data_IF_819630094408
#
_entry.id   IF_819630094408
#
_cell.length_a   1.000
_cell.length_b   1.000
_cell.length_c   1.000
_cell.angle_alpha   90.00
_cell.angle_beta   90.00
_cell.angle_gamma   90.00
#
_symmetry.space_group_name_H-M   'P 1'
#
loop_
_entity.id
_entity.type
_entity.pdbx_description
1 polymer ?
#
# COMPACT_ATOMS: atom_id res chain seq x y z
N UNK A 1 -12.92 -16.63 9.77
CA UNK A 1 -12.39 -15.09 10.22
C UNK A 1 -14.24 -14.06 10.66
N UNK A 2 -13.98 -13.03 11.54
CA UNK A 2 -15.37 -12.52 11.99
C UNK A 2 -15.48 -11.79 10.60
N UNK A 3 -16.71 -11.37 10.20
CA UNK A 3 -17.11 -10.20 9.19
C UNK A 3 -16.55 -9.01 10.05
N UNK A 4 -16.16 -8.45 8.59
CA UNK A 4 -15.39 -7.21 9.14
C UNK A 4 -15.71 -6.05 7.95
N UNK A 5 -16.42 -5.34 7.91
CA UNK A 5 -16.18 -4.06 7.15
C UNK A 5 -15.00 -3.26 7.24
N UNK A 6 -13.90 -3.05 6.59
CA UNK A 6 -12.69 -2.31 6.79
C UNK A 6 -12.71 -1.16 5.67
N UNK A 7 -12.65 0.08 6.68
CA UNK A 7 -12.17 1.50 5.48
C UNK A 7 -10.91 1.42 5.38
N UNK A 8 -10.26 1.09 4.28
CA UNK A 8 -8.95 1.51 3.86
C UNK A 8 -8.64 3.07 3.03
N UNK A 9 -7.67 3.58 3.31
CA UNK A 9 -7.15 4.88 3.09
C UNK A 9 -5.87 4.66 2.35
N UNK A 10 -5.39 5.22 1.28
CA UNK A 10 -4.08 5.25 0.58
C UNK A 10 -3.91 6.78 0.20
N UNK A 11 -2.77 7.26 0.71
CA UNK A 11 -1.92 9.03 0.55
C UNK A 11 -0.88 8.65 0.55
N UNK A 12 -0.38 7.74 -0.13
CA UNK A 12 1.48 7.28 -0.24
C UNK A 12 1.78 7.91 -1.46
N UNK A 13 1.03 7.50 -2.24
CA UNK A 13 1.78 7.86 -3.60
C UNK A 13 0.93 9.32 -4.50
N UNK A 14 0.76 9.49 -5.68
CA UNK A 14 0.65 10.19 -6.34
C UNK A 14 -1.37 10.39 -6.34
N UNK A 15 -1.62 9.48 -6.30
CA UNK A 15 -2.67 9.63 -5.77
C UNK A 15 -3.81 9.57 -4.47
N UNK A 16 -4.65 9.70 -4.02
CA UNK A 16 -5.31 9.69 -2.58
C UNK A 16 -6.81 8.55 -2.82
N UNK A 17 -6.73 7.94 -2.25
CA UNK A 17 -7.23 6.87 -2.42
C UNK A 17 -8.14 6.42 -0.85
N UNK A 18 -9.09 6.03 -0.93
CA UNK A 18 -10.35 5.39 0.03
C UNK A 18 -11.09 4.06 -0.76
N UNK A 19 -10.85 3.25 0.18
CA UNK A 19 -12.16 2.21 -0.48
C UNK A 19 -12.90 1.72 1.05
N UNK A 20 -14.23 1.03 0.92
CA UNK A 20 -15.35 0.41 1.80
C UNK A 20 -15.08 -1.04 1.38
N UNK A 21 -14.67 -2.32 2.53
CA UNK A 21 -15.04 -3.47 1.60
C UNK A 21 -15.16 -4.39 2.89
N UNK A 22 -16.13 -4.81 2.02
CA UNK A 22 -17.06 -6.54 3.39
C UNK A 22 -16.60 -7.79 2.88
N UNK A 23 -15.60 -7.89 4.38
CA UNK A 23 -14.90 -9.15 3.77
C UNK A 23 -15.37 -10.81 4.25
N UNK A 24 -16.72 -10.56 4.67
CA UNK A 24 -18.16 -11.60 4.74
C UNK A 24 -18.57 -11.99 2.92
N UNK A 25 -19.15 -10.66 2.42
CA UNK A 25 -19.79 -10.63 0.87
C UNK A 25 -18.31 -10.91 0.34
N UNK A 26 -17.02 -10.76 0.91
CA UNK A 26 -16.26 -10.01 -0.75
C UNK A 26 -16.30 -9.24 -1.48
N UNK A 27 -17.08 -8.08 -0.87
CA UNK A 27 -17.56 -6.98 -1.57
C UNK A 27 -17.24 -5.97 -1.60
N UNK A 28 -16.61 -5.01 -2.86
CA UNK A 28 -15.84 -3.91 -2.58
C UNK A 28 -17.08 -2.82 -2.79
N UNK A 29 -17.49 -2.52 -1.67
CA UNK A 29 -18.84 -1.81 -1.52
C UNK A 29 -19.02 -0.44 -1.65
N UNK A 30 -17.71 0.50 -1.85
CA UNK A 30 -17.19 1.92 -2.28
C UNK A 30 -15.97 2.00 -2.35
N UNK A 31 -15.70 2.58 -3.61
CA UNK A 31 -13.97 3.00 -3.56
C UNK A 31 -14.26 4.52 -4.80
N UNK A 32 -12.90 5.48 -3.61
CA UNK A 32 -12.57 6.40 -4.26
C UNK A 32 -11.46 6.23 -4.64
N UNK A 33 -10.92 7.22 -6.06
CA UNK A 33 -9.05 7.31 -6.09
C UNK A 33 -9.18 8.74 -6.89
N UNK A 34 -8.40 9.50 -6.22
CA UNK A 34 -8.68 11.11 -6.88
C UNK A 34 -6.90 11.57 -7.71
N UNK A 35 -6.46 11.97 -8.17
CA UNK A 35 -5.28 12.49 -8.64
C UNK A 35 -5.21 13.82 -8.15
N UNK A 36 -5.47 14.29 -6.86
CA UNK A 36 -5.15 15.23 -5.72
C UNK A 36 -5.18 14.91 -4.79
N UNK A 37 -4.09 15.50 -3.84
CA UNK A 37 -3.89 15.60 -2.36
C UNK A 37 -4.78 15.99 -2.03
N UNK A 38 -6.12 15.93 -1.98
CA UNK A 38 -7.37 15.80 -1.12
C UNK A 38 -7.87 14.48 -0.65
N UNK A 39 -7.83 14.50 0.40
CA UNK A 39 -8.41 12.84 1.16
C UNK A 39 -10.16 13.85 1.04
N UNK A 40 -11.09 12.27 0.40
CA UNK A 40 -12.47 12.36 0.14
C UNK A 40 -13.19 11.27 0.87
N UNK A 41 -12.42 10.92 2.21
CA UNK A 41 -12.59 9.56 3.01
C UNK A 41 -14.11 9.72 3.69
N UNK A 42 -14.97 10.97 3.75
CA UNK A 42 -15.86 11.24 4.33
C UNK A 42 -16.97 11.54 3.53
N UNK A 43 -17.10 11.50 2.60
CA UNK A 43 -18.22 11.08 1.03
C UNK A 43 -18.48 9.67 0.55
N UNK A 44 -17.31 9.02 1.16
CA UNK A 44 -17.32 7.73 0.68
C UNK A 44 -18.33 6.47 1.44
N UNK A 45 -18.37 6.68 2.46
CA UNK A 45 -19.40 6.29 3.54
C UNK A 45 -20.70 6.78 2.82
N UNK A 46 -21.49 8.14 3.38
CA UNK A 46 -22.36 8.52 2.55
C UNK A 46 -23.18 8.54 1.06
N UNK A 47 -22.33 7.92 0.65
CA UNK A 47 -22.79 7.21 -0.82
C UNK A 47 -23.33 5.92 -0.85
N UNK A 48 -22.68 5.20 0.10
CA UNK A 48 -22.82 4.12 0.40
C UNK A 48 -24.33 3.49 1.26
N UNK A 49 -24.70 4.52 1.98
CA UNK A 49 -26.27 4.67 3.05
C UNK A 49 -25.40 3.81 4.48
N UNK A 50 -24.16 3.68 3.85
CA UNK A 50 -23.78 3.33 5.88
C UNK A 50 -23.40 4.40 6.47
N UNK A 51 -23.07 4.14 7.94
CA UNK A 51 -22.65 4.90 8.95
C UNK A 51 -21.47 4.74 9.65
N UNK A 52 -21.03 5.44 10.56
CA UNK A 52 -19.67 5.08 10.84
C UNK A 52 -19.61 3.91 12.10
N UNK A 53 -20.94 3.62 12.43
CA UNK A 53 -20.45 2.24 13.82
C UNK A 53 -20.94 1.24 12.43
N UNK A 54 -21.15 1.19 11.30
CA UNK A 54 -21.13 0.13 10.26
C UNK A 54 -19.91 -0.21 10.33
N UNK A 55 -18.77 0.41 10.54
CA UNK A 55 -17.39 0.09 10.63
C UNK A 55 -16.88 -0.44 11.40
N UNK A 56 -15.86 -1.78 10.96
CA UNK A 56 -15.32 -3.03 11.82
C UNK A 56 -14.09 -2.62 12.38
N UNK A 57 -13.43 -1.96 11.06
CA UNK A 57 -11.99 -1.58 11.29
C UNK A 57 -11.26 -0.19 10.28
N UNK A 58 -10.21 0.19 10.79
CA UNK A 58 -9.85 1.35 9.76
C UNK A 58 -8.28 0.85 9.18
N UNK A 59 -8.06 0.80 8.32
CA UNK A 59 -6.95 0.47 7.52
C UNK A 59 -5.87 1.87 6.68
N UNK A 60 -5.15 1.97 6.62
CA UNK A 60 -3.79 2.89 6.40
C UNK A 60 -2.95 2.26 5.74
N UNK A 61 -2.34 2.82 4.46
CA UNK A 61 -0.91 2.60 4.20
C UNK A 61 -0.06 3.46 5.29
N UNK A 62 0.85 2.57 5.53
CA UNK A 62 1.78 3.08 6.02
C UNK A 62 3.64 3.31 5.60
N UNK A 63 3.29 3.13 4.83
CA UNK A 63 4.81 3.48 4.06
C UNK A 63 5.31 2.16 3.03
N UNK A 64 5.98 1.99 1.72
CA UNK A 64 6.84 3.52 1.64
C UNK A 64 5.73 4.39 0.92
N UNK A 65 6.21 5.43 0.48
CA UNK A 65 5.75 6.58 0.22
C UNK A 65 5.92 8.02 0.48
N UNK A 66 4.88 9.08 -0.06
CA UNK A 66 5.14 10.58 0.16
C UNK A 66 4.92 10.19 1.97
N UNK A 67 6.20 11.11 2.26
CA UNK A 67 6.42 10.90 3.58
C UNK A 67 5.48 12.47 4.19
N UNK A 68 4.38 12.90 3.43
CA UNK A 68 3.32 14.41 4.25
C UNK A 68 2.00 12.99 3.85
N UNK A 69 2.31 12.50 2.98
CA UNK A 69 1.10 11.86 2.40
C UNK A 69 0.26 10.96 3.42
N UNK A 70 1.58 9.67 3.60
CA UNK A 70 1.67 8.82 4.94
C UNK A 70 1.30 9.54 5.87
N UNK A 71 1.65 10.60 6.51
CA UNK A 71 1.26 11.08 8.18
C UNK A 71 -0.28 11.72 7.56
N UNK A 72 -0.88 12.25 6.76
CA UNK A 72 -2.19 12.69 6.41
C UNK A 72 -2.96 11.36 6.64
N UNK A 73 -2.70 10.17 6.16
CA UNK A 73 -3.85 8.83 6.19
C UNK A 73 -3.42 8.26 7.09
N UNK A 74 -2.56 8.11 7.88
CA UNK A 74 -2.43 7.79 9.36
C UNK A 74 -2.94 8.35 10.46
N UNK A 75 -2.98 9.85 10.10
CA UNK A 75 -3.56 10.93 10.93
C UNK A 75 -5.21 10.70 11.27
N UNK A 76 -5.55 10.49 9.91
CA UNK A 76 -6.79 10.27 9.53
C UNK A 76 -7.21 9.27 10.46
N UNK A 77 -6.83 8.09 9.77
CA UNK A 77 -7.20 6.79 10.42
C UNK A 77 -6.65 6.99 11.42
N UNK A 78 -5.87 7.13 12.78
CA UNK A 78 -6.05 7.45 13.93
C UNK A 78 -7.36 8.26 14.55
N UNK A 79 -7.38 9.34 14.29
CA UNK A 79 -8.56 9.95 14.89
C UNK A 79 -9.57 9.32 14.65
N UNK A 80 -9.90 8.95 13.61
CA UNK A 80 -11.26 7.80 13.53
C UNK A 80 -11.18 6.92 14.08
N UNK A 81 -10.15 6.07 14.33
CA UNK A 81 -9.86 5.05 15.64
C UNK A 81 -9.85 5.39 16.66
N UNK A 82 -9.59 6.58 17.22
CA UNK A 82 -10.23 6.86 18.49
C UNK A 82 -11.06 7.35 19.10
N UNK A 83 -12.13 8.30 17.82
CA UNK A 83 -12.93 8.81 18.02
C UNK A 83 -14.36 7.52 18.07
N UNK A 84 -14.21 6.18 17.62
CA UNK A 84 -15.39 5.49 17.07
C UNK A 84 -14.64 4.31 18.35
N UNK A 85 -13.70 4.74 18.72
CA UNK A 85 -13.25 3.04 19.45
C UNK A 85 -12.88 1.71 18.65
N UNK A 86 -12.91 1.73 17.56
CA UNK A 86 -12.35 1.13 16.50
C UNK A 86 -11.03 0.28 15.98
N UNK A 87 -10.46 -0.89 16.15
CA UNK A 87 -9.29 -1.08 15.97
C UNK A 87 -8.57 -0.22 14.45
N UNK A 88 -7.84 -0.68 14.58
CA UNK A 88 -6.96 -0.10 12.79
C UNK A 88 -6.14 -1.20 12.66
N UNK A 89 -5.12 -1.19 11.57
CA UNK A 89 -4.19 -1.61 11.37
C UNK A 89 -3.36 -0.47 9.91
N UNK A 90 -1.52 -0.60 9.96
CA UNK A 90 -0.88 -0.46 9.29
C UNK A 90 -0.94 -1.32 8.07
N UNK A 91 -0.55 -1.39 6.75
CA UNK A 91 -0.89 -1.82 5.69
C UNK A 91 0.65 -1.27 4.71
N UNK A 92 1.81 -2.17 4.32
CA UNK A 92 2.46 -1.75 3.39
C UNK A 92 2.18 -1.29 2.36
N UNK A 93 2.36 -0.04 1.74
CA UNK A 93 1.44 0.36 0.38
C UNK A 93 2.50 -0.91 -0.77
N UNK A 94 3.25 -0.84 -0.55
CA UNK A 94 3.39 -2.11 -1.90
C UNK A 94 2.84 -3.58 -1.88
N UNK A 95 2.97 -3.62 -0.32
CA UNK A 95 1.67 -5.32 -0.40
C UNK A 95 0.57 -4.64 -0.87
N UNK A 96 -0.02 -3.69 -0.96
CA UNK A 96 -1.22 -2.86 -1.09
C UNK A 96 -1.58 -3.17 -2.34
N UNK A 97 -0.55 -2.33 -3.31
CA UNK A 97 -0.73 -2.43 -4.82
C UNK A 97 -0.31 -4.10 -4.96
N UNK A 98 0.27 -5.43 -4.37
CA UNK A 98 -0.02 -6.34 -4.80
C UNK A 98 -1.20 -6.81 -4.71
N UNK A 99 -1.83 -6.89 -3.23
CA UNK A 99 -3.21 -7.22 -3.02
C UNK A 99 -4.07 -7.09 -4.54
N UNK A 100 -3.85 -5.96 -4.15
CA UNK A 100 -5.18 -5.25 -5.54
C UNK A 100 -4.54 -5.99 -6.84
N UNK A 101 -4.08 -6.77 -7.03
CA UNK A 101 -3.66 -7.20 -8.43
C UNK A 101 -3.70 -8.83 -8.17
N UNK A 102 -4.41 -9.39 -6.89
CA UNK A 102 -4.25 -10.61 -6.53
C UNK A 102 -5.07 -11.54 -7.35
N UNK A 103 -5.47 -11.67 -8.79
CA UNK A 103 -5.85 -12.29 -9.69
C UNK A 103 -4.82 -12.71 -10.48
N UNK A 104 -3.67 -11.68 -10.18
CA UNK A 104 -2.44 -12.15 -11.17
C UNK A 104 -1.61 -13.55 -10.33
N UNK A 105 -1.73 -14.65 -11.36
CA UNK A 105 -1.04 -15.86 -10.87
C UNK A 105 0.36 -16.14 -11.37
N UNK A 106 1.20 -15.71 -10.66
CA UNK A 106 3.10 -15.82 -10.40
C UNK A 106 3.45 -14.82 -9.14
N UNK A 107 4.64 -14.02 -9.62
CA UNK A 107 5.55 -13.00 -9.09
C UNK A 107 4.73 -11.50 -9.05
N UNK A 108 4.35 -10.38 -8.32
CA UNK A 108 3.63 -9.27 -8.44
C UNK A 108 5.01 -8.10 -8.10
N UNK A 109 5.79 -7.31 -8.51
CA UNK A 109 6.64 -6.82 -8.26
C UNK A 109 6.19 -5.27 -8.26
N UNK A 110 5.56 -5.46 -6.81
CA UNK A 110 4.90 -3.60 -6.64
C UNK A 110 6.56 -3.12 -6.90
N UNK A 111 6.46 -1.60 -7.30
CA UNK A 111 7.23 -1.01 -7.48
C UNK A 111 6.94 0.91 -7.84
N UNK A 112 7.53 1.61 -6.71
CA UNK A 112 7.72 3.09 -6.55
C UNK A 112 8.57 3.48 -6.68
N UNK A 113 8.53 5.03 -7.52
CA UNK A 113 9.65 6.25 -7.63
C UNK A 113 10.45 6.23 -5.99
N UNK A 114 11.71 6.09 -5.94
CA UNK A 114 11.99 6.89 -4.68
C UNK A 114 13.02 7.68 -5.01
N UNK A 115 14.29 8.16 -4.43
CA UNK A 115 14.90 9.08 -5.03
C UNK A 115 16.23 8.64 -6.36
N UNK A 116 16.30 9.72 -7.29
CA UNK A 116 16.98 9.12 -8.46
C UNK A 116 16.92 8.65 -8.76
N UNK A 117 17.90 6.96 -9.20
CA UNK A 117 17.81 6.35 -10.16
C UNK A 117 17.34 4.86 -9.27
N UNK A 118 16.86 5.34 -7.90
CA UNK A 118 16.27 4.17 -6.78
C UNK A 118 14.58 4.39 -6.66
N UNK A 119 14.39 2.97 -6.60
CA UNK A 119 12.67 2.22 -6.67
C UNK A 119 12.87 1.80 -5.13
N UNK A 120 11.69 2.26 -4.23
CA UNK A 120 11.04 1.41 -3.42
C UNK A 120 10.49 0.01 -4.55
N UNK A 121 10.97 -1.29 -3.55
CA UNK A 121 10.16 -2.52 -4.59
C UNK A 121 9.83 -3.75 -3.64
N UNK A 122 8.81 -4.40 -3.62
CA UNK A 122 8.42 -5.47 -2.76
C UNK A 122 8.17 -6.61 -4.01
N UNK A 123 8.72 -8.00 -3.76
CA UNK A 123 8.39 -8.96 -4.24
C UNK A 123 7.29 -10.21 -3.75
N UNK A 124 6.16 -10.03 -4.41
CA UNK A 124 5.31 -11.01 -3.82
C UNK A 124 4.67 -12.41 -4.60
N UNK A 125 4.44 -13.63 -4.26
CA UNK A 125 3.80 -14.57 -4.87
C UNK A 125 2.48 -14.47 -4.89
N UNK A 126 1.93 -14.65 -5.70
CA UNK A 126 0.19 -14.82 -5.56
C UNK A 126 -0.13 -16.23 -6.37
N UNK A 127 -1.14 -17.06 -5.80
CA UNK A 127 -1.70 -17.89 -6.49
C UNK A 127 -2.86 -17.83 -7.20
N UNK A 128 -3.48 -16.50 -7.08
CA UNK A 128 -4.34 -15.80 -7.09
C UNK A 128 -5.72 -15.93 -6.58
N UNK A 129 -5.20 -16.56 -4.72
CA UNK A 129 -6.47 -16.20 -3.96
C UNK A 129 -5.52 -15.49 -2.55
N UNK A 130 -4.44 -15.86 -2.30
CA UNK A 130 -3.35 -14.99 -1.47
C UNK A 130 -2.10 -14.56 -2.13
N UNK A 131 -1.82 -13.54 -1.14
CA UNK A 131 -0.65 -12.82 -1.54
C UNK A 131 0.64 -13.56 -0.39
N UNK A 132 2.10 -13.32 -0.83
CA UNK A 132 2.79 -13.75 0.28
C UNK A 132 4.32 -13.32 -0.02
N UNK A 133 4.67 -12.64 0.86
CA UNK A 133 5.99 -11.58 0.56
C UNK A 133 7.28 -12.74 0.37
N UNK A 134 7.44 -12.40 -0.57
CA UNK A 134 9.14 -13.37 -1.14
C UNK A 134 10.26 -12.47 -0.23
N UNK A 135 10.01 -12.06 -0.17
CA UNK A 135 11.44 -10.49 0.89
C UNK A 135 10.84 -9.37 1.34
N UNK A 136 11.44 -8.96 2.41
CA UNK A 136 11.24 -7.20 2.71
C UNK A 136 10.92 -6.54 1.93
N UNK A 137 10.32 -5.42 2.20
CA UNK A 137 9.93 -4.54 1.51
C UNK A 137 11.13 -3.97 1.51
N UNK A 138 12.35 -3.20 0.41
CA UNK A 138 12.89 -2.29 0.40
C UNK A 138 13.26 -0.89 -0.77
N UNK A 139 14.53 -0.65 -0.14
CA UNK A 139 15.08 0.56 -1.68
C UNK A 139 16.05 0.07 -2.30
N UNK A 140 16.17 -0.18 -3.23
CA UNK A 140 17.52 -0.49 -4.61
C UNK A 140 17.70 0.43 -5.93
N UNK A 141 18.45 0.29 -6.81
CA UNK A 141 18.66 0.77 -7.65
C UNK A 141 17.80 -0.04 -8.81
N UNK A 142 17.03 0.67 -9.95
CA UNK A 142 16.22 -0.30 -10.55
C UNK A 142 16.95 -0.77 -11.54
N UNK A 143 17.97 -0.68 -12.06
CA UNK A 143 18.96 -1.66 -12.99
C UNK A 143 19.20 -3.16 -12.26
N UNK A 144 19.45 -2.50 -10.45
CA UNK A 144 19.72 -4.04 -9.85
C UNK A 144 18.21 -5.02 -9.50
N UNK A 145 17.23 -4.23 -9.66
CA UNK A 145 15.82 -4.78 -9.79
C UNK A 145 15.76 -5.74 -11.09
N UNK A 146 16.06 -4.91 -11.91
CA UNK A 146 15.51 -5.65 -13.47
C UNK A 146 16.33 -6.57 -13.95
N UNK A 147 17.40 -6.75 -12.99
CA UNK A 147 18.49 -7.82 -13.07
C UNK A 147 17.61 -8.91 -12.42
N UNK A 148 17.34 -8.96 -10.94
CA UNK A 148 16.73 -9.89 -10.19
C UNK A 148 15.41 -10.38 -11.18
N UNK A 149 14.58 -9.35 -11.57
CA UNK A 149 13.21 -9.98 -12.28
C UNK A 149 13.40 -10.64 -13.00
N UNK A 150 14.49 -10.43 -14.20
CA UNK A 150 15.05 -11.05 -15.35
C UNK A 150 15.61 -12.72 -15.26
N UNK A 151 15.88 -12.58 -13.49
CA UNK A 151 16.72 -14.34 -13.14
C UNK A 151 15.24 -14.78 -12.66
N UNK A 152 13.96 -14.53 -12.49
CA UNK A 152 12.99 -15.50 -12.15
C UNK A 152 12.00 -16.05 -13.48
N UNK A 153 11.98 -17.00 -13.22
CA UNK A 153 11.82 -17.99 -14.23
C UNK A 153 9.83 -18.39 -14.38
N UNK A 154 9.13 -17.35 -13.54
CA UNK A 154 7.87 -17.33 -12.98
C UNK A 154 7.61 -15.64 -14.19
N UNK A 155 6.15 -16.31 -14.59
CA UNK A 155 5.62 -14.37 -15.13
C UNK A 155 5.32 -13.26 -13.77
N UNK A 156 5.67 -12.46 -14.50
CA UNK A 156 5.83 -11.45 -13.42
C UNK A 156 5.34 -9.81 -13.70
N UNK A 157 4.03 -9.55 -12.92
CA UNK A 157 3.13 -8.18 -12.99
C UNK A 157 4.11 -7.00 -12.52
N UNK A 158 4.35 -6.28 -13.40
CA UNK A 158 4.84 -4.84 -12.38
C UNK A 158 3.32 -4.04 -12.41
N UNK A 159 3.28 -3.58 -10.80
CA UNK A 159 2.28 -2.61 -10.44
C UNK A 159 3.34 -1.40 -9.43
N UNK A 160 2.51 -0.04 -9.63
CA UNK A 160 3.48 1.13 -8.96
C UNK A 160 3.63 2.19 -9.81
N UNK A 161 3.71 3.32 -9.20
CA UNK A 161 4.16 4.53 -10.11
C UNK A 161 5.68 4.87 -10.87
N UNK A 162 6.86 3.40 -10.66
CA UNK A 162 7.84 3.60 -11.11
C UNK A 162 7.65 2.63 -12.60
N UNK A 163 6.51 1.67 -12.70
CA UNK A 163 6.79 0.92 -13.94
C UNK A 163 7.90 1.36 -15.17
N UNK A 164 6.79 2.53 -15.37
CA UNK A 164 7.49 3.04 -16.51
C UNK A 164 9.29 2.74 -17.12
N UNK A 165 10.46 2.70 -15.59
CA UNK A 165 11.41 2.39 -15.60
C UNK A 165 11.55 0.76 -16.29
N UNK A 166 11.24 0.15 -16.24
CA UNK A 166 11.02 -1.26 -16.82
C UNK A 166 10.26 -1.36 -17.95
N UNK A 167 9.88 -0.56 -19.04
CA UNK A 167 9.46 -0.78 -19.71
C UNK A 167 10.08 -1.85 -20.97
N UNK A 168 11.61 -1.21 -21.16
CA UNK A 168 12.70 -1.58 -22.15
C UNK A 168 12.46 -3.40 -21.80
N UNK A 169 12.43 -3.98 -20.65
CA UNK A 169 12.40 -5.44 -20.09
C UNK A 169 11.89 -6.35 -20.78
N UNK A 170 12.00 -7.35 -21.09
CA UNK A 170 11.20 -8.58 -21.75
C UNK A 170 11.16 -9.94 -20.77
N UNK A 171 9.65 -10.08 -20.86
CA UNK A 171 8.81 -11.10 -20.06
C UNK A 171 8.40 -10.46 -19.00
N UNK A 172 8.29 -8.75 -18.60
CA UNK A 172 7.51 -8.57 -17.96
C UNK A 172 5.89 -7.96 -18.15
N UNK A 173 5.01 -8.03 -17.39
CA UNK A 173 3.51 -7.36 -17.97
C UNK A 173 3.78 -6.39 -17.10
N UNK A 174 2.82 -5.72 -17.51
CA UNK A 174 2.80 -3.66 -16.56
C UNK A 174 1.15 -3.94 -16.50
N UNK A 175 0.68 -3.91 -14.91
CA UNK A 175 -0.58 -4.23 -14.15
C UNK A 175 -1.67 -3.03 -15.37
N UNK A 176 -3.10 -3.24 -15.46
CA UNK A 176 -3.84 -2.34 -16.31
C UNK A 176 -3.92 -0.98 -15.47
N UNK A 177 -3.96 0.03 -16.10
CA UNK A 177 -4.29 1.23 -15.87
C UNK A 177 -5.17 1.57 -14.25
N UNK A 178 -6.19 0.42 -14.13
CA UNK A 178 -7.06 0.06 -13.13
C UNK A 178 -6.38 -0.31 -12.33
N UNK A 179 -5.04 -1.12 -12.27
CA UNK A 179 -4.79 -1.73 -10.75
C UNK A 179 -3.14 -1.36 -10.96
N UNK A 180 -2.88 -0.43 -11.30
CA UNK A 180 -1.21 -0.10 -11.55
C UNK A 180 -0.76 0.90 -10.77
N UNK A 181 -1.75 1.93 -10.10
CA UNK A 181 -1.54 2.94 -9.02
C UNK A 181 -2.38 2.48 -7.79
N UNK A 182 -1.73 2.88 -7.03
CA UNK A 182 -2.49 2.43 -5.66
C UNK A 182 -3.73 2.61 -5.30
N UNK A 183 -4.91 1.89 -4.69
CA UNK A 183 -6.19 1.85 -4.31
C UNK A 183 -6.64 1.72 -2.60
N UNK A 184 -7.89 2.28 -2.68
CA UNK A 184 -8.02 1.46 -0.84
C UNK A 184 -8.54 -0.14 -0.78
N UNK A 185 -8.97 -0.37 -1.97
CA UNK A 185 -9.32 -1.57 -1.96
C UNK A 185 -7.57 -2.70 -1.54
N UNK A 186 -6.75 -2.52 -2.04
CA UNK A 186 -5.61 -3.29 -1.90
C UNK A 186 -5.44 -3.02 -0.42
N UNK A 187 -5.21 -1.59 0.07
CA UNK A 187 -5.09 -1.96 1.40
C UNK A 187 -6.70 -2.61 2.29
N UNK A 188 -7.82 -2.72 2.00
CA UNK A 188 -8.62 -3.29 3.00
C UNK A 188 -8.10 -4.84 2.15
N UNK A 189 -8.25 -5.56 1.21
CA UNK A 189 -7.58 -7.10 1.47
C UNK A 189 -6.71 -7.46 2.44
N UNK A 190 -5.15 -6.44 1.96
CA UNK A 190 -4.34 -7.13 2.91
C UNK A 190 -4.77 -6.95 4.28
N UNK A 191 -5.52 -5.82 4.86
CA UNK A 191 -5.90 -5.92 6.19
C UNK A 191 -6.54 -6.58 6.78
N UNK A 192 -7.53 -7.12 5.65
CA UNK A 192 -8.46 -8.39 6.13
C UNK A 192 -7.53 -9.64 6.81
N UNK A 193 -6.64 -9.59 5.97
CA UNK A 193 -5.52 -11.05 6.50
C UNK A 193 -4.11 -10.45 8.04
N UNK A 194 -4.65 -9.21 8.32
CA UNK A 194 -3.74 -8.29 9.20
C UNK A 194 -3.49 -8.75 11.08
N UNK A 195 -3.00 -8.43 11.87
CA UNK A 195 -3.43 -8.06 12.86
C UNK A 195 -3.45 -6.70 13.20
N UNK A 196 -4.99 -6.49 13.76
CA UNK A 196 -5.51 -5.20 14.60
C UNK A 196 -4.60 -5.02 15.27
N UNK A 197 -4.17 -3.92 15.58
CA UNK A 197 -4.07 -3.08 16.65
C UNK A 197 -4.44 -1.53 17.37
N UNK A 198 -4.02 -1.39 18.01
CA UNK A 198 -4.45 -0.24 19.07
C UNK A 198 -4.14 1.91 17.93
N UNK A 199 -4.94 2.26 17.71
CA UNK A 199 -4.31 3.35 17.53
C UNK A 199 -3.23 4.30 18.10
N UNK A 200 -2.57 4.12 18.92
CA UNK A 200 -1.67 4.58 19.56
C UNK A 200 -0.19 3.54 18.30
N UNK A 201 -0.24 2.69 18.24
CA UNK A 201 0.92 1.37 17.58
C UNK A 201 0.86 1.67 16.27
N UNK A 202 0.14 2.42 15.52
CA UNK A 202 -0.24 3.10 14.29
C UNK A 202 0.96 4.07 13.91
N UNK A 203 1.67 3.42 12.96
CA UNK A 203 3.08 4.32 13.18
C UNK A 203 3.39 4.63 11.67
N UNK A 204 3.89 5.49 10.58
CA UNK A 204 4.50 5.85 9.45
C UNK A 204 5.96 4.61 9.23
N UNK A 205 5.81 4.05 8.35
CA UNK A 205 7.63 3.23 8.20
C UNK A 205 8.31 3.86 6.89
N UNK A 206 8.91 4.37 6.86
CA UNK A 206 10.29 4.73 6.36
C UNK A 206 10.93 3.99 5.96
N UNK A 207 11.35 3.68 5.03
CA UNK A 207 12.27 2.26 3.84
C UNK A 207 13.62 3.84 4.00
N UNK A 208 13.54 5.05 3.77
CA UNK A 208 14.75 5.70 3.91
C UNK A 208 14.74 6.59 4.70
N UNK A 209 15.82 6.59 5.29
CA UNK A 209 15.95 7.63 6.53
C UNK A 209 15.98 9.23 6.02
N UNK A 210 15.44 9.52 6.58
CA UNK A 210 15.30 11.09 6.53
C UNK A 210 16.53 11.82 6.56
N UNK A 211 16.54 12.87 6.07
CA UNK A 211 18.33 13.69 5.68
C UNK A 211 18.68 13.97 7.46
N UNK A 212 17.71 14.41 8.17
CA UNK A 212 18.49 14.71 9.29
C UNK A 212 18.58 12.94 10.11
N UNK A 213 17.75 12.17 9.89
CA UNK A 213 18.40 11.17 10.78
C UNK A 213 20.11 10.36 9.72
N UNK A 214 20.39 10.60 8.62
CA UNK A 214 21.28 10.29 8.16
C UNK A 214 22.66 11.25 8.61
N UNK A 215 22.46 12.47 8.82
CA UNK A 215 23.28 13.24 9.02
C UNK A 215 23.88 13.02 10.82
N UNK A 216 22.99 13.00 11.85
CA UNK A 216 22.92 12.10 13.14
C UNK A 216 23.81 10.93 13.22
N UNK A 217 23.09 9.41 12.18
CA UNK A 217 24.46 8.93 12.14
C UNK A 217 25.73 8.64 11.72
N UNK A 218 25.79 9.61 10.41
CA UNK A 218 26.98 10.46 10.34
C UNK A 218 27.86 10.93 10.92
N UNK A 219 27.32 11.41 11.70
CA UNK A 219 28.04 12.55 13.08
C UNK A 219 28.35 11.29 14.14
N UNK A 220 27.73 10.49 14.49
CA UNK A 220 27.69 9.49 15.51
C UNK A 220 28.71 8.18 14.85
N UNK A 221 29.03 8.04 13.69
CA UNK A 221 29.95 6.83 13.41
C UNK A 221 31.06 7.68 13.34
N UNK A 222 31.46 9.10 13.36
CA UNK A 222 32.48 9.67 13.16
C UNK A 222 33.23 10.09 14.58
N UNK A 223 32.55 9.58 15.74
CA UNK A 223 33.05 9.90 17.14
C UNK A 223 33.58 8.40 17.49
#
# INVERSE_FOLDING_TARGET
>A
MSALRILGIDTSGKVAAAALYDSESRCLLAQQTVYTKRTHSQRLLADTGLNWQDVDGFAAAKGPGSYTGLRIGIAAVKAMSYALQIPCVGISTLEGLAWQNLSWQGVICAVMTARQSLVYAGLYQSDGTQITAMQPDGMQPAAELAQQLASLEQPVLLAGDAVELFRAEQGLTIASPMTRLQNGTGICLAAAQAQWQAPAELMPEYLQLVKAEKDLQEKQRAK
#
